data_IF_987038843266
#
_entry.id   IF_987038843266
#
_cell.length_a   1.000
_cell.length_b   1.000
_cell.length_c   1.000
_cell.angle_alpha   90.00
_cell.angle_beta   90.00
_cell.angle_gamma   90.00
#
_symmetry.space_group_name_H-M   'P 1'
#
loop_
_entity.id
_entity.type
_entity.pdbx_description
1 polymer ?
#
# COMPACT_ATOMS: atom_id res chain seq x y z
N UNK A 1 -19.34 8.71 -25.87
CA UNK A 1 -17.43 8.10 -25.51
C UNK A 1 -17.97 7.14 -24.81
N UNK A 2 -18.64 6.15 -24.87
CA UNK A 2 -19.33 4.73 -24.15
C UNK A 2 -18.40 3.88 -24.11
N UNK A 3 -17.58 3.71 -24.55
CA UNK A 3 -16.53 2.19 -24.04
C UNK A 3 -14.99 3.11 -24.40
N UNK A 4 -14.10 2.73 -23.24
CA UNK A 4 -12.48 2.19 -23.35
C UNK A 4 -12.04 2.38 -24.83
N UNK A 5 -12.78 0.97 -25.34
CA UNK A 5 -12.85 0.92 -26.69
C UNK A 5 -12.65 2.03 -28.03
N UNK A 6 -13.92 2.77 -27.55
CA UNK A 6 -14.01 3.72 -28.56
C UNK A 6 -13.14 5.17 -28.11
N UNK A 7 -12.61 5.25 -26.82
CA UNK A 7 -11.08 6.29 -26.38
C UNK A 7 -10.05 5.77 -27.16
N UNK A 8 -9.71 4.75 -27.31
CA UNK A 8 -9.03 4.13 -27.68
C UNK A 8 -8.87 4.21 -29.69
N UNK A 9 -10.40 3.94 -30.22
CA UNK A 9 -9.84 3.89 -31.63
C UNK A 9 -9.82 4.93 -31.90
N UNK A 10 -10.52 6.34 -31.51
CA UNK A 10 -10.12 7.58 -32.20
C UNK A 10 -8.84 7.81 -31.49
N UNK A 11 -7.47 7.66 -31.22
CA UNK A 11 -6.42 7.44 -31.10
C UNK A 11 -5.30 6.56 -31.66
N UNK A 12 -5.89 5.99 -32.24
CA UNK A 12 -4.98 4.11 -33.43
C UNK A 12 -5.30 4.15 -34.40
N UNK A 13 -6.24 4.66 -35.15
CA UNK A 13 -6.40 4.81 -36.74
C UNK A 13 -6.08 6.01 -37.27
N UNK A 14 -5.27 6.47 -37.89
CA UNK A 14 -4.67 7.16 -38.96
C UNK A 14 -4.62 8.46 -38.16
N UNK A 15 -3.14 8.42 -37.79
CA UNK A 15 -2.29 9.80 -37.62
C UNK A 15 -1.43 9.68 -35.71
N UNK A 16 -0.34 8.72 -35.78
CA UNK A 16 0.59 8.88 -35.14
C UNK A 16 0.67 8.37 -33.57
N UNK A 17 0.92 7.42 -33.50
CA UNK A 17 0.82 6.79 -31.72
C UNK A 17 2.17 8.04 -31.08
N UNK A 18 2.25 9.33 -31.46
CA UNK A 18 3.23 10.01 -30.96
C UNK A 18 3.26 9.94 -29.28
N UNK A 19 1.97 10.63 -28.80
CA UNK A 19 1.77 10.87 -27.93
C UNK A 19 1.60 9.60 -26.54
N UNK A 20 1.04 9.04 -27.11
CA UNK A 20 0.76 7.58 -26.17
C UNK A 20 1.85 6.81 -26.04
N UNK A 21 3.13 6.44 -27.03
CA UNK A 21 4.13 5.75 -27.05
C UNK A 21 5.17 7.00 -26.29
N UNK A 22 5.17 7.90 -26.59
CA UNK A 22 5.34 9.04 -25.28
C UNK A 22 5.30 9.10 -23.67
N UNK A 23 4.34 8.07 -23.89
CA UNK A 23 3.98 7.48 -21.95
C UNK A 23 4.77 6.18 -21.95
N UNK A 24 5.44 6.65 -20.54
CA UNK A 24 6.00 5.22 -19.98
C UNK A 24 5.10 4.23 -19.68
N UNK A 25 5.82 2.75 -19.61
CA UNK A 25 4.97 1.50 -19.24
C UNK A 25 4.01 1.83 -18.68
N UNK A 26 4.17 2.24 -17.45
CA UNK A 26 3.71 2.35 -16.09
C UNK A 26 2.08 2.95 -16.30
N UNK A 27 2.49 4.28 -17.45
CA UNK A 27 1.12 4.83 -17.00
C UNK A 27 0.73 4.56 -18.25
N UNK A 28 0.92 3.55 -19.37
CA UNK A 28 0.44 3.16 -20.60
C UNK A 28 -1.11 1.82 -19.63
N UNK A 29 0.33 1.30 -19.22
CA UNK A 29 -0.87 -0.11 -18.77
C UNK A 29 -2.06 0.57 -17.49
N UNK A 30 -1.83 1.92 -16.65
CA UNK A 30 -2.79 2.48 -15.93
C UNK A 30 -4.13 2.61 -16.94
N UNK A 31 -3.66 3.60 -17.96
CA UNK A 31 -4.71 3.97 -18.86
C UNK A 31 -5.40 2.82 -19.68
N UNK A 32 -4.97 1.84 -19.99
CA UNK A 32 -5.52 0.50 -20.35
C UNK A 32 -6.50 -0.41 -18.96
N UNK A 33 -6.09 0.11 -18.13
CA UNK A 33 -6.76 -0.48 -16.95
C UNK A 33 -6.28 -1.88 -16.62
N UNK A 34 -4.95 -2.48 -16.60
CA UNK A 34 -4.31 -3.65 -16.92
C UNK A 34 -3.38 -3.58 -15.56
N UNK A 35 -4.33 -4.95 -14.49
CA UNK A 35 -4.04 -4.34 -13.13
C UNK A 35 -2.71 -5.51 -12.99
N UNK A 36 -2.90 -6.86 -13.95
CA UNK A 36 -1.28 -7.33 -13.44
C UNK A 36 -0.27 -6.80 -13.82
N UNK A 37 0.01 -5.90 -15.38
CA UNK A 37 0.98 -5.30 -15.74
C UNK A 37 1.18 -4.52 -14.48
N UNK A 38 0.72 -3.72 -14.33
CA UNK A 38 0.25 -2.39 -13.08
C UNK A 38 1.71 -2.82 -12.11
N UNK A 39 0.94 -4.17 -11.51
CA UNK A 39 1.43 -4.66 -10.20
C UNK A 39 2.63 -5.11 -10.14
N UNK A 40 2.84 -6.28 -11.93
CA UNK A 40 4.33 -6.46 -11.88
C UNK A 40 5.05 -4.92 -11.81
N UNK A 41 4.91 -4.13 -12.77
CA UNK A 41 5.65 -2.71 -12.92
C UNK A 41 5.92 -2.09 -11.36
N UNK A 42 5.09 -2.23 -10.72
CA UNK A 42 4.97 -1.91 -9.38
C UNK A 42 6.12 -2.39 -8.30
N UNK A 43 5.69 -3.68 -8.35
CA UNK A 43 6.03 -4.88 -7.72
C UNK A 43 8.02 -4.59 -8.09
N UNK A 44 8.23 -4.76 -9.52
CA UNK A 44 9.77 -4.72 -10.14
C UNK A 44 10.79 -3.05 -9.29
N UNK A 45 9.46 -2.43 -9.04
CA UNK A 45 10.44 -1.06 -8.10
C UNK A 45 10.53 -0.88 -6.80
N UNK A 46 9.88 -2.22 -6.29
CA UNK A 46 10.32 -2.48 -5.15
C UNK A 46 11.30 -3.55 -4.39
N UNK A 47 11.68 -3.41 -3.43
CA UNK A 47 12.79 -4.43 -2.25
C UNK A 47 11.90 -4.89 -1.50
N UNK A 48 11.62 -6.58 -1.92
CA UNK A 48 10.93 -7.40 -1.25
C UNK A 48 11.49 -7.76 0.17
N UNK A 49 10.89 -7.10 1.29
CA UNK A 49 11.07 -7.46 2.66
C UNK A 49 11.39 -8.78 3.32
N UNK A 50 12.89 -9.42 3.32
CA UNK A 50 13.13 -10.80 3.50
C UNK A 50 12.63 -11.39 5.06
N UNK A 51 12.09 -10.22 5.75
CA UNK A 51 11.77 -10.62 7.17
C UNK A 51 10.44 -10.89 7.77
N UNK A 52 9.52 -10.44 6.33
CA UNK A 52 7.92 -10.57 6.54
C UNK A 52 8.00 -11.37 6.07
N UNK A 53 6.75 -12.59 6.29
CA UNK A 53 6.67 -13.62 6.06
C UNK A 53 5.54 -13.44 4.44
N UNK A 54 4.74 -12.27 4.99
CA UNK A 54 3.70 -12.22 3.68
C UNK A 54 4.47 -11.56 2.77
N UNK A 55 6.07 -11.06 2.28
CA UNK A 55 6.19 -10.35 1.63
C UNK A 55 6.15 -8.82 1.08
N UNK A 56 6.42 -7.70 2.01
CA UNK A 56 6.33 -6.52 2.35
C UNK A 56 6.70 -5.93 0.87
N UNK A 57 6.28 -5.55 -0.13
CA UNK A 57 6.77 -4.59 -1.27
C UNK A 57 6.97 -3.60 -0.66
N UNK A 58 8.60 -2.97 -0.61
CA UNK A 58 8.89 -1.66 0.02
C UNK A 58 9.40 -0.99 -1.00
N UNK A 59 8.73 0.14 -1.19
CA UNK A 59 8.71 1.49 -2.07
C UNK A 59 9.54 1.89 -2.07
N UNK A 60 10.42 1.64 -3.16
CA UNK A 60 12.17 2.98 -3.49
C UNK A 60 12.20 3.75 -4.12
N UNK A 61 10.82 4.15 -4.78
CA UNK A 61 10.54 5.59 -5.59
C UNK A 61 10.42 6.79 -4.32
N UNK A 62 9.74 7.76 -4.91
CA UNK A 62 9.47 9.19 -4.39
C UNK A 62 8.67 8.92 -2.91
N UNK A 63 8.93 9.84 -2.55
CA UNK A 63 8.34 9.73 -0.73
C UNK A 63 7.83 10.88 -0.54
N UNK A 64 6.73 11.15 0.37
CA UNK A 64 6.59 12.23 1.12
C UNK A 64 6.14 11.66 2.40
N UNK A 65 6.06 12.90 3.13
CA UNK A 65 5.42 11.93 4.92
C UNK A 65 5.36 11.04 5.05
N UNK A 66 6.35 9.74 4.81
CA UNK A 66 6.51 8.00 4.61
C UNK A 66 5.62 7.52 3.91
N UNK A 67 5.16 7.78 2.68
CA UNK A 67 4.23 7.10 2.12
C UNK A 67 4.72 7.45 0.88
N UNK A 68 4.80 6.55 -0.45
CA UNK A 68 5.52 6.10 -1.76
C UNK A 68 4.37 7.20 -2.81
N UNK A 69 4.98 7.87 -3.33
CA UNK A 69 4.29 8.24 -4.93
C UNK A 69 4.47 7.96 -5.45
N UNK A 70 3.63 8.28 -6.92
CA UNK A 70 4.00 7.58 -8.15
C UNK A 70 3.62 9.17 -8.58
N UNK A 71 4.26 9.67 -9.60
CA UNK A 71 4.09 10.63 -10.72
C UNK A 71 4.94 11.78 -10.60
N UNK A 72 4.56 12.86 -11.70
CA UNK A 72 5.44 14.23 -11.29
C UNK A 72 4.02 15.53 -11.45
N UNK A 73 4.22 16.46 -10.31
CA UNK A 73 3.85 17.64 -9.75
C UNK A 73 2.33 16.75 -9.43
N UNK A 74 1.42 17.83 -9.80
CA UNK A 74 -0.41 17.32 -9.84
C UNK A 74 -0.58 16.30 -9.99
N UNK A 75 -0.07 15.56 -10.73
CA UNK A 75 -0.85 13.93 -10.90
C UNK A 75 -0.20 13.17 -9.95
N UNK A 76 0.52 13.60 -9.18
CA UNK A 76 1.41 12.52 -8.25
C UNK A 76 0.42 12.10 -7.63
N UNK A 77 -0.07 10.75 -7.13
CA UNK A 77 -0.94 9.77 -6.64
C UNK A 77 0.12 8.44 -5.17
N UNK A 78 -1.07 8.28 -4.66
CA UNK A 78 -0.03 7.54 -3.47
C UNK A 78 0.02 6.16 -4.29
N UNK A 79 1.38 5.39 -3.92
CA UNK A 79 1.71 3.95 -5.10
C UNK A 79 0.88 2.89 -3.69
N UNK A 80 0.50 2.78 -2.96
CA UNK A 80 -0.16 1.62 -2.22
C UNK A 80 -1.69 1.96 -2.83
N UNK A 81 -2.28 3.06 -3.13
CA UNK A 81 -3.69 3.24 -3.61
C UNK A 81 -3.77 2.62 -5.27
N UNK A 82 -2.69 3.03 -6.24
CA UNK A 82 -2.69 2.26 -7.27
C UNK A 82 -2.61 1.09 -7.55
N UNK A 83 -1.80 0.40 -6.11
CA UNK A 83 -1.07 -0.65 -6.50
C UNK A 83 -2.74 -1.72 -6.00
N UNK A 84 -3.37 -1.08 -4.59
CA UNK A 84 -4.53 -1.65 -4.62
C UNK A 84 -5.84 -1.44 -5.42
N UNK A 85 -5.94 -0.70 -6.12
CA UNK A 85 -6.74 -0.26 -7.67
C UNK A 85 -6.41 -1.29 -8.89
N UNK A 86 -5.50 -2.05 -8.45
CA UNK A 86 -4.90 -2.48 -9.96
C UNK A 86 -4.62 -3.80 -9.59
N UNK A 87 -4.59 -4.57 -8.29
CA UNK A 87 -5.15 -5.67 -7.86
C UNK A 87 -6.48 -6.01 -8.21
N UNK A 88 -7.44 -4.92 -8.32
CA UNK A 88 -8.56 -5.20 -8.76
C UNK A 88 -9.01 -4.84 -10.25
N UNK A 89 -8.34 -4.77 -11.33
CA UNK A 89 -8.65 -4.74 -12.57
C UNK A 89 -9.39 -3.13 -12.60
N UNK A 90 -8.88 -2.38 -11.70
CA UNK A 90 -9.74 -0.41 -11.41
C UNK A 90 -11.08 -0.64 -11.56
N UNK A 91 -11.57 -1.70 -11.40
CA UNK A 91 -13.27 -2.00 -11.26
C UNK A 91 -13.86 -1.42 -9.70
N UNK A 92 -12.93 -1.12 -8.95
CA UNK A 92 -13.55 -0.57 -8.13
C UNK A 92 -12.90 0.99 -7.87
N UNK A 93 -13.87 1.85 -7.90
CA UNK A 93 -13.40 3.36 -7.40
C UNK A 93 -13.29 3.53 -6.16
N UNK A 94 -12.15 3.81 -5.09
CA UNK A 94 -11.97 4.27 -4.08
C UNK A 94 -12.82 5.20 -3.36
N UNK A 95 -13.01 6.30 -4.23
CA UNK A 95 -14.08 7.35 -3.98
C UNK A 95 -13.49 8.22 -2.61
N UNK A 96 -14.38 8.72 -1.27
CA UNK A 96 -13.55 8.69 -0.33
C UNK A 96 -12.84 7.71 0.72
N UNK A 97 -13.09 6.48 -0.08
CA UNK A 97 -12.30 5.66 0.93
C UNK A 97 -10.70 5.77 0.91
N UNK A 98 -10.15 5.64 2.15
CA UNK A 98 -8.77 5.60 2.52
C UNK A 98 -8.42 3.98 1.95
N UNK A 99 -7.33 3.85 1.64
CA UNK A 99 -5.94 2.31 2.03
C UNK A 99 -5.49 2.11 3.03
N UNK A 100 -5.71 1.36 3.76
CA UNK A 100 -5.48 0.66 4.96
C UNK A 100 -4.11 -0.48 4.54
N UNK A 101 -2.92 0.03 5.51
CA UNK A 101 -1.91 -1.26 5.75
C UNK A 101 -2.00 -1.91 6.38
N UNK A 102 -2.36 -2.99 6.44
CA UNK A 102 -2.83 -4.46 7.55
C UNK A 102 -1.45 -4.62 8.17
N UNK A 103 -0.43 -4.42 7.13
CA UNK A 103 1.12 -4.63 7.99
C UNK A 103 1.93 -3.41 8.73
N UNK A 104 0.71 -2.74 8.97
CA UNK A 104 1.86 -1.30 9.73
C UNK A 104 3.14 -0.70 9.11
N UNK A 105 3.32 -1.07 7.61
CA UNK A 105 4.43 -1.09 7.34
C UNK A 105 3.88 0.47 6.29
N UNK A 106 4.05 1.68 6.52
CA UNK A 106 3.57 2.81 5.57
C UNK A 106 4.43 2.99 4.36
N UNK A 107 5.64 2.47 3.63
CA UNK A 107 5.91 1.90 2.26
C UNK A 107 5.62 0.70 1.90
N UNK A 108 5.11 -0.42 2.54
CA UNK A 108 4.73 -1.37 1.69
C UNK A 108 3.57 -1.14 0.39
N UNK A 109 3.74 -1.54 -0.61
CA UNK A 109 2.35 -1.40 -1.68
C UNK A 109 1.77 -2.77 -2.00
N UNK A 110 2.15 -3.63 -1.30
CA UNK A 110 1.99 -5.58 -1.65
C UNK A 110 0.44 -5.31 -1.33
N UNK A 111 -0.63 -5.67 -2.82
CA UNK A 111 -1.83 -5.20 -2.50
C UNK A 111 -2.49 -6.31 -1.92
N UNK A 112 -1.80 -7.19 -0.99
CA UNK A 112 -2.49 -8.44 -0.23
C UNK A 112 -1.97 -8.20 0.55
N UNK A 113 -1.81 -6.46 1.22
CA UNK A 113 -1.27 -6.27 2.71
C UNK A 113 -2.45 -4.83 3.08
N UNK A 114 -3.13 -4.71 1.38
CA UNK A 114 -3.75 -3.78 1.88
C UNK A 114 -5.31 -3.74 1.71
N UNK A 115 -6.15 -2.59 2.50
CA UNK A 115 -7.50 -2.81 2.56
C UNK A 115 -7.85 -1.30 2.62
N UNK A 116 -9.25 -1.06 1.57
CA UNK A 116 -9.97 0.39 1.56
C UNK A 116 -11.20 -0.13 2.76
N UNK A 117 -10.95 1.25 3.65
CA UNK A 117 -11.19 1.78 5.07
C UNK A 117 -12.14 3.05 5.02
N UNK A 118 -13.29 3.24 5.75
CA UNK A 118 -13.80 4.07 5.79
C UNK A 118 -12.80 5.14 6.70
N UNK A 119 -13.17 6.40 6.80
CA UNK A 119 -12.42 6.90 7.56
C UNK A 119 -13.06 7.01 9.24
N UNK A 120 -14.56 6.47 9.49
CA UNK A 120 -14.20 6.39 10.36
C UNK A 120 -13.64 5.20 10.89
N UNK A 121 -13.72 3.89 10.12
CA UNK A 121 -13.01 2.33 10.81
C UNK A 121 -11.74 2.66 10.95
N UNK A 122 -10.78 3.75 10.14
CA UNK A 122 -9.31 4.37 10.00
C UNK A 122 -9.21 4.73 11.57
N UNK A 123 -10.19 5.62 11.85
CA UNK A 123 -9.76 6.09 13.04
C UNK A 123 -10.41 5.54 14.33
N UNK A 124 -11.06 4.53 13.77
CA UNK A 124 -11.65 3.70 15.23
C UNK A 124 -10.48 2.44 15.55
N UNK A 125 -9.64 2.24 14.42
CA UNK A 125 -8.59 1.61 14.25
C UNK A 125 -7.51 1.76 15.06
N UNK A 126 -7.26 3.15 15.05
CA UNK A 126 -6.20 4.07 15.72
C UNK A 126 -6.27 4.00 17.24
N UNK A 127 -7.59 5.14 17.28
CA UNK A 127 -7.91 4.79 18.78
C UNK A 127 -7.91 3.29 19.43
N UNK A 128 -8.42 2.47 18.75
CA UNK A 128 -8.16 0.95 19.33
C UNK A 128 -6.71 0.66 19.37
N UNK A 129 -5.94 0.98 19.15
CA UNK A 129 -4.64 0.62 18.75
C UNK A 129 -3.97 1.38 19.95
N UNK A 130 -4.11 2.99 19.96
CA UNK A 130 -3.52 3.70 21.17
C UNK A 130 -3.64 3.44 22.95
N UNK A 131 -5.34 2.61 22.65
CA UNK A 131 -6.10 2.45 24.02
C UNK A 131 -4.72 1.36 24.47
N UNK A 132 -5.28 -0.29 23.42
CA UNK A 132 -3.90 -0.97 23.69
C UNK A 132 -2.82 -0.91 23.95
N UNK A 133 -1.98 -0.19 23.30
CA UNK A 133 -0.78 0.30 23.53
C UNK A 133 -0.47 0.76 24.86
N UNK A 134 -1.23 1.95 25.50
CA UNK A 134 -1.36 2.53 26.63
C UNK A 134 -1.64 1.68 28.17
N UNK A 135 -2.66 0.57 27.42
CA UNK A 135 -3.49 -0.29 28.45
C UNK A 135 -1.97 -1.57 28.63
N UNK A 136 -1.21 -1.74 27.27
CA UNK A 136 0.02 -2.82 27.74
C UNK A 136 0.93 -1.88 28.86
N UNK A 137 1.25 -0.93 27.96
CA UNK A 137 2.29 0.15 29.02
C UNK A 137 2.14 0.17 30.28
N UNK A 138 1.18 0.05 30.83
CA UNK A 138 0.45 0.43 32.15
C UNK A 138 0.66 -1.13 32.87
N UNK A 139 0.40 -2.00 32.28
CA UNK A 139 0.63 -3.48 33.11
C UNK A 139 1.92 -4.01 32.46
N UNK A 140 2.64 -3.69 31.90
CA UNK A 140 4.15 -4.08 31.73
C UNK A 140 4.74 -3.00 33.07
N UNK A 141 4.64 -1.98 33.44
CA UNK A 141 4.90 -1.26 34.62
C UNK A 141 4.81 -1.28 35.87
N UNK A 142 3.44 -2.49 35.70
CA UNK A 142 2.67 -2.64 37.01
C UNK A 142 3.56 -4.39 37.48
N UNK A 143 3.46 -4.57 36.08
CA UNK A 143 4.48 -6.29 36.08
C UNK A 143 5.81 -6.11 36.68
N UNK A 144 6.72 -5.16 36.43
CA UNK A 144 8.07 -4.33 36.55
C UNK A 144 8.49 -4.59 38.39
N UNK A 145 7.17 -3.67 38.68
CA UNK A 145 6.95 -3.82 40.45
C UNK A 145 6.86 -4.64 40.95
N UNK A 146 6.09 -5.73 40.54
CA UNK A 146 5.91 -7.25 41.44
C UNK A 146 7.13 -8.18 40.95
N UNK A 147 7.64 -8.52 39.27
CA UNK A 147 8.55 -9.44 38.91
C UNK A 147 9.23 -8.52 38.23
N UNK A 148 10.43 -8.07 38.50
CA UNK A 148 10.95 -7.30 37.52
C UNK A 148 12.03 -8.20 36.21
N UNK A 149 12.37 -9.40 36.97
CA UNK A 149 12.69 -10.15 36.17
C UNK A 149 11.54 -11.35 35.40
N UNK A 150 10.42 -11.22 34.86
CA UNK A 150 9.30 -11.84 34.23
C UNK A 150 9.97 -11.50 32.87
N UNK A 151 9.85 -12.65 32.61
CA UNK A 151 9.92 -12.94 30.98
C UNK A 151 9.33 -12.33 29.82
N UNK A 152 7.78 -12.20 30.09
CA UNK A 152 6.67 -11.15 29.52
C UNK A 152 7.28 -9.88 29.45
N UNK A 153 8.42 -9.00 29.99
CA UNK A 153 9.28 -7.76 29.72
C UNK A 153 9.62 -7.71 28.96
N UNK A 154 10.27 -8.84 28.31
CA UNK A 154 11.26 -8.65 27.54
C UNK A 154 10.36 -9.09 26.01
N UNK A 155 10.72 -7.37 25.46
CA UNK A 155 10.59 -6.82 24.46
C UNK A 155 11.23 -7.99 23.26
N UNK A 156 10.15 -8.76 22.52
CA UNK A 156 10.88 -9.50 21.07
C UNK A 156 11.19 -9.30 20.11
N UNK A 157 12.21 -9.48 19.29
CA UNK A 157 12.72 -8.54 18.17
C UNK A 157 11.20 -8.76 17.19
N UNK A 158 11.53 -7.94 16.21
CA UNK A 158 10.35 -7.71 15.11
C UNK A 158 11.16 -8.09 14.54
N UNK A 159 11.05 -9.32 13.44
CA UNK A 159 9.59 -10.20 13.66
C UNK A 159 9.93 -10.87 14.80
N UNK A 160 8.40 -11.14 14.79
CA UNK A 160 8.12 -12.38 15.80
C UNK A 160 9.17 -14.01 15.10
N UNK A 161 9.91 -14.47 15.85
CA UNK A 161 10.26 -15.87 15.37
C UNK A 161 8.84 -16.90 15.40
N UNK A 162 8.96 -17.57 14.22
CA UNK A 162 8.54 -18.77 13.77
C UNK A 162 7.63 -19.70 14.89
N UNK A 163 6.36 -19.46 15.08
CA UNK A 163 5.93 -20.03 16.16
C UNK A 163 6.77 -21.77 15.91
N UNK A 164 6.87 -22.05 17.02
CA UNK A 164 7.85 -23.82 17.20
C UNK A 164 6.61 -24.61 16.99
#
# INVERSE_FOLDING_TARGET
>A
MTTPEEFYSYYTQEGGAGWFARLGELRQAIIRCDGPAVLDILRSRCIIDPDDPGGCWIWTGAKRSGYGYIGRGPTNRLAHRISWEAARQFTQHLGSLSVHHKCGRRLCINPQHLAAVTHLENTAEMLGRQYYEARISALEDALRVYDPKNKLLTRLPKPLPPEE
#
